data_IF_922075458138
#
_entry.id   IF_922075458138
#
_cell.length_a   1.000
_cell.length_b   1.000
_cell.length_c   1.000
_cell.angle_alpha   90.00
_cell.angle_beta   90.00
_cell.angle_gamma   90.00
#
_symmetry.space_group_name_H-M   'P 1'
#
loop_
_entity.id
_entity.type
_entity.pdbx_description
1 polymer ?
#
# COMPACT_ATOMS: atom_id res chain seq x y z
N UNK A 1 -10.79 2.18 -14.19
CA UNK A 1 -10.90 0.78 -14.46
C UNK A 1 -12.28 0.17 -15.00
N UNK A 2 -12.21 -1.01 -15.99
CA UNK A 2 -12.94 -1.36 -16.59
C UNK A 2 -13.37 -2.93 -15.96
N UNK A 3 -14.17 -3.63 -16.09
CA UNK A 3 -15.17 -4.69 -15.71
C UNK A 3 -13.62 -5.64 -16.15
N UNK A 4 -13.21 -5.85 -17.08
CA UNK A 4 -11.94 -6.47 -18.10
C UNK A 4 -10.84 -6.50 -17.25
N UNK A 5 -10.23 -5.65 -16.85
CA UNK A 5 -9.22 -5.12 -15.46
C UNK A 5 -9.80 -5.63 -14.11
N UNK A 6 -10.68 -5.43 -14.05
CA UNK A 6 -10.66 -5.87 -12.70
C UNK A 6 -10.77 -7.92 -12.54
N UNK A 7 -11.89 -8.47 -13.31
CA UNK A 7 -11.17 -10.10 -13.85
C UNK A 7 -10.33 -10.25 -13.88
N UNK A 8 -9.23 -9.73 -14.48
CA UNK A 8 -7.76 -9.81 -14.16
C UNK A 8 -7.26 -9.88 -13.26
N UNK A 9 -7.23 -9.07 -12.50
CA UNK A 9 -6.80 -8.69 -11.17
C UNK A 9 -7.52 -10.10 -10.22
N UNK A 10 -8.79 -10.17 -10.35
CA UNK A 10 -9.20 -11.25 -9.54
C UNK A 10 -8.90 -12.79 -9.90
N UNK A 11 -8.56 -12.91 -11.05
CA UNK A 11 -7.94 -14.36 -11.49
C UNK A 11 -6.85 -14.14 -11.05
N UNK A 12 -5.69 -13.68 -11.17
CA UNK A 12 -4.37 -13.05 -10.47
C UNK A 12 -4.30 -13.49 -8.98
N UNK A 13 -5.08 -12.49 -8.55
CA UNK A 13 -5.50 -12.98 -6.50
C UNK A 13 -5.88 -13.86 -6.30
N UNK A 14 -6.94 -14.62 -7.24
CA UNK A 14 -7.09 -16.42 -6.92
C UNK A 14 -6.56 -17.44 -7.49
N UNK A 15 -5.44 -17.07 -8.02
CA UNK A 15 -3.78 -17.72 -8.53
C UNK A 15 -2.31 -17.74 -7.04
N UNK A 16 -2.65 -16.78 -7.05
CA UNK A 16 -1.84 -16.34 -5.62
C UNK A 16 -1.79 -16.90 -4.41
N UNK A 17 -3.38 -16.78 -4.03
CA UNK A 17 -4.12 -16.92 -2.64
C UNK A 17 -3.44 -18.38 -2.42
N UNK A 18 -4.14 -19.36 -3.43
CA UNK A 18 -3.32 -20.52 -3.39
C UNK A 18 -2.07 -21.09 -2.91
N UNK A 19 -1.17 -20.46 -3.63
CA UNK A 19 0.33 -20.65 -3.28
C UNK A 19 0.93 -19.98 -1.57
N UNK A 20 0.05 -18.87 -1.44
CA UNK A 20 -0.06 -17.91 -0.63
C UNK A 20 -0.24 -18.59 0.66
N UNK A 21 -1.57 -19.79 0.85
CA UNK A 21 -2.06 -21.05 1.82
C UNK A 21 -1.22 -22.28 2.09
N UNK A 22 -0.23 -22.94 0.92
CA UNK A 22 0.42 -23.46 1.26
C UNK A 22 2.00 -23.03 2.14
N UNK A 23 2.38 -21.50 2.35
CA UNK A 23 3.53 -21.12 2.58
C UNK A 23 3.90 -21.83 4.40
N UNK A 24 4.60 -22.00 4.75
CA UNK A 24 4.79 -22.20 6.46
C UNK A 24 4.43 -21.01 6.93
N UNK A 25 4.50 -21.06 8.58
CA UNK A 25 4.57 -19.86 9.14
C UNK A 25 6.05 -19.09 9.02
N UNK A 26 7.06 -19.77 9.17
CA UNK A 26 8.52 -19.03 8.88
C UNK A 26 8.64 -18.14 7.60
N UNK A 27 7.99 -18.71 6.82
CA UNK A 27 8.12 -18.22 5.26
C UNK A 27 7.36 -16.36 5.68
N UNK A 28 5.96 -17.06 6.28
CA UNK A 28 5.35 -15.56 6.23
C UNK A 28 5.72 -14.86 7.04
N UNK A 29 6.26 -14.94 7.81
CA UNK A 29 6.89 -14.48 9.19
C UNK A 29 8.14 -13.76 8.49
N UNK A 30 8.84 -13.92 8.07
CA UNK A 30 10.05 -13.64 7.25
C UNK A 30 9.27 -12.65 5.84
N UNK A 31 8.86 -13.04 5.29
CA UNK A 31 7.80 -11.91 4.04
C UNK A 31 7.58 -10.67 5.18
N UNK A 32 6.48 -10.75 6.17
CA UNK A 32 6.51 -9.57 6.57
C UNK A 32 7.22 -9.04 7.22
N UNK A 33 8.34 -9.32 7.81
CA UNK A 33 9.38 -8.49 8.09
C UNK A 33 10.05 -7.22 7.02
N UNK A 34 10.52 -8.43 6.20
CA UNK A 34 11.02 -7.76 4.80
C UNK A 34 10.58 -6.58 4.23
N UNK A 35 8.87 -6.72 4.24
CA UNK A 35 7.79 -5.24 3.94
C UNK A 35 8.13 -4.36 4.73
N UNK A 36 8.33 -4.72 6.02
CA UNK A 36 8.36 -3.94 7.09
C UNK A 36 9.88 -2.76 6.91
N UNK A 37 10.85 -3.65 7.18
CA UNK A 37 12.16 -3.35 6.27
C UNK A 37 12.16 -2.55 4.90
N UNK A 38 11.53 -2.92 4.20
CA UNK A 38 11.37 -2.23 2.61
C UNK A 38 10.65 -0.96 2.92
N UNK A 39 9.54 -1.09 3.65
CA UNK A 39 9.02 0.34 3.84
C UNK A 39 9.85 1.42 4.69
N UNK A 40 10.07 0.96 5.71
CA UNK A 40 11.62 1.48 6.57
C UNK A 40 12.23 2.35 5.86
N UNK A 41 12.89 1.49 4.81
CA UNK A 41 13.72 1.70 4.13
C UNK A 41 13.73 2.91 2.60
N UNK A 42 12.36 3.29 2.40
CA UNK A 42 11.60 3.37 1.35
C UNK A 42 11.09 4.98 2.00
N UNK A 43 10.97 4.67 3.47
CA UNK A 43 10.00 6.30 4.03
C UNK A 43 10.35 7.94 2.87
N UNK A 44 11.96 7.61 2.61
CA UNK A 44 11.72 9.14 1.58
C UNK A 44 10.92 9.19 0.88
N UNK A 45 11.14 8.61 0.19
CA UNK A 45 10.22 8.14 -1.35
C UNK A 45 8.85 8.26 -1.67
N UNK A 46 8.09 7.79 -0.25
CA UNK A 46 6.83 7.09 0.03
C UNK A 46 6.45 8.51 0.26
N UNK A 47 6.84 9.53 1.50
CA UNK A 47 6.41 10.42 2.63
C UNK A 47 6.60 11.46 1.27
N UNK A 48 7.56 11.61 0.29
CA UNK A 48 7.68 12.60 -0.78
C UNK A 48 6.08 12.27 -1.64
N UNK A 49 5.85 11.24 -1.95
CA UNK A 49 5.01 10.78 -3.31
C UNK A 49 3.59 11.10 -2.42
N UNK A 50 3.64 10.72 -0.94
CA UNK A 50 2.23 10.99 -0.22
C UNK A 50 2.15 12.57 -0.09
N UNK A 51 2.97 13.71 -0.23
CA UNK A 51 2.70 15.03 -0.19
C UNK A 51 2.69 15.63 -1.69
N UNK A 52 2.64 15.08 -2.33
CA UNK A 52 2.50 15.48 -3.97
C UNK A 52 0.59 15.08 -4.29
N UNK A 53 0.19 13.62 -3.11
CA UNK A 53 -0.97 13.27 -3.21
C UNK A 53 -2.06 14.15 -2.24
N UNK A 54 -1.45 14.46 -0.97
CA UNK A 54 -1.88 15.27 -0.58
C UNK A 54 -2.49 16.73 -0.76
N UNK A 55 -1.45 17.26 -1.71
CA UNK A 55 -1.33 18.53 -2.82
C UNK A 55 -3.02 18.34 -3.72
N UNK A 56 -2.29 17.31 -4.07
CA UNK A 56 -3.65 17.27 -5.37
C UNK A 56 -4.97 16.95 -4.53
N UNK A 57 -5.03 16.76 -3.07
CA UNK A 57 -6.29 16.50 -2.48
C UNK A 57 -7.00 17.78 -2.11
N UNK A 58 -5.84 18.37 -1.34
CA UNK A 58 -6.66 19.92 -1.19
C UNK A 58 -7.03 20.57 -2.36
N UNK A 59 -6.39 20.68 -3.91
CA UNK A 59 -6.83 21.18 -4.62
C UNK A 59 -8.02 20.65 -5.12
N UNK A 60 -8.76 19.29 -4.97
CA UNK A 60 -9.85 18.45 -5.48
C UNK A 60 -11.15 19.01 -4.60
N UNK A 61 -10.52 20.47 -2.99
CA UNK A 61 -11.52 20.51 -2.28
C UNK A 61 -11.72 19.30 -1.04
N UNK A 62 -10.74 18.18 -0.77
CA UNK A 62 -10.73 17.73 0.36
C UNK A 62 -10.93 18.37 2.15
N UNK A 63 -11.51 17.89 2.51
CA UNK A 63 -11.28 18.08 4.00
C UNK A 63 -9.97 18.25 4.70
N UNK A 64 -9.81 19.11 5.31
CA UNK A 64 -8.58 18.84 6.40
C UNK A 64 -8.49 17.52 7.12
N UNK A 65 -9.70 17.16 7.64
CA UNK A 65 -10.06 15.81 8.07
C UNK A 65 -9.83 14.67 7.88
N UNK A 66 -10.02 14.95 6.18
CA UNK A 66 -9.64 13.95 5.09
C UNK A 66 -7.81 13.82 5.24
N UNK A 67 -7.81 15.19 4.95
CA UNK A 67 -6.55 15.29 4.68
C UNK A 67 -5.68 14.39 5.46
N UNK A 68 -5.75 14.93 6.91
CA UNK A 68 -5.07 14.54 8.39
C UNK A 68 -5.00 13.18 8.45
N UNK A 69 -6.66 12.16 7.62
CA UNK A 69 -6.17 10.49 7.72
C UNK A 69 -5.24 10.36 6.48
N UNK A 70 -4.94 10.96 5.78
CA UNK A 70 -4.28 10.66 4.61
C UNK A 70 -2.72 10.55 4.64
N UNK A 71 -2.42 11.96 5.52
CA UNK A 71 -1.02 12.27 5.72
C UNK A 71 -0.33 11.24 6.16
N UNK A 72 1.40 10.74 5.69
CA UNK A 72 2.21 9.43 6.01
C UNK A 72 3.37 11.04 6.60
N UNK A 73 3.81 10.31 7.37
CA UNK A 73 5.36 11.04 7.76
C UNK A 73 5.78 9.99 8.87
N UNK A 74 7.42 10.40 9.45
CA UNK A 74 7.95 9.16 9.93
C UNK A 74 7.23 8.24 11.13
N UNK A 75 6.16 8.91 11.79
CA UNK A 75 5.61 8.21 12.72
C UNK A 75 4.38 7.65 12.29
N UNK A 76 4.02 7.55 11.16
CA UNK A 76 2.67 6.98 10.42
C UNK A 76 3.52 5.56 9.61
N UNK A 77 4.75 5.64 9.58
CA UNK A 77 5.42 4.24 8.08
C UNK A 77 6.25 3.58 9.32
#
# INVERSE_FOLDING_TARGET
MDSGELRKIGKAATGAARNLASLSGDVRDKAISNIADGLSSSRPEITLENARDIEKGREKGLSEAVLDRLLLNDERI
#
